data_IF_414181148624
#
_entry.id   IF_414181148624
#
_cell.length_a   1.000
_cell.length_b   1.000
_cell.length_c   1.000
_cell.angle_alpha   90.00
_cell.angle_beta   90.00
_cell.angle_gamma   90.00
#
_symmetry.space_group_name_H-M   'P 1'
#
loop_
_entity.id
_entity.type
_entity.pdbx_description
1 polymer ?
#
# COMPACT_ATOMS: atom_id res chain seq x y z
N UNK A 1 -0.56 19.06 -35.78
CA UNK A 1 -1.98 19.08 -36.24
C UNK A 1 -2.41 17.40 -36.23
N UNK A 2 -3.43 16.54 -35.35
CA UNK A 2 -3.46 15.67 -36.13
C UNK A 2 -4.75 15.04 -36.95
N UNK A 3 -3.86 14.28 -37.61
CA UNK A 3 -4.66 14.16 -39.02
C UNK A 3 -5.83 13.48 -38.96
N UNK A 4 -6.54 13.47 -39.89
CA UNK A 4 -8.16 12.91 -40.16
C UNK A 4 -7.67 11.27 -39.85
N UNK A 5 -6.63 10.52 -40.06
CA UNK A 5 -6.64 9.12 -40.34
C UNK A 5 -6.21 8.93 -38.46
N UNK A 6 -5.36 9.45 -37.72
CA UNK A 6 -4.99 9.31 -36.46
C UNK A 6 -6.39 9.78 -35.58
N UNK A 7 -7.28 10.45 -36.37
CA UNK A 7 -8.15 10.66 -35.26
C UNK A 7 -9.59 9.64 -35.43
N UNK A 8 -9.53 9.09 -36.82
CA UNK A 8 -10.96 8.26 -37.07
C UNK A 8 -9.87 6.86 -36.59
N UNK A 9 -8.91 6.54 -36.59
CA UNK A 9 -8.22 5.11 -36.27
C UNK A 9 -8.36 5.03 -34.40
N UNK A 10 -8.08 6.30 -34.07
CA UNK A 10 -7.81 6.39 -32.29
C UNK A 10 -9.65 6.07 -31.71
N UNK A 11 -10.48 7.21 -32.86
CA UNK A 11 -12.09 6.69 -32.24
C UNK A 11 -12.49 5.38 -32.27
N UNK A 12 -12.03 4.55 -33.30
CA UNK A 12 -12.24 3.07 -33.30
C UNK A 12 -11.91 2.33 -32.80
N UNK A 13 -10.29 2.61 -31.75
CA UNK A 13 -9.83 1.91 -31.14
C UNK A 13 -10.15 1.78 -29.79
N UNK A 14 -10.79 3.58 -29.41
CA UNK A 14 -11.32 3.95 -28.47
C UNK A 14 -12.87 3.42 -28.05
N UNK A 15 -13.48 2.75 -29.35
CA UNK A 15 -15.08 2.55 -29.36
C UNK A 15 -14.84 1.02 -28.93
N UNK A 16 -13.50 0.52 -29.45
CA UNK A 16 -13.39 -0.80 -29.25
C UNK A 16 -12.53 -1.04 -27.73
N UNK A 17 -12.40 -0.31 -27.01
CA UNK A 17 -11.81 -0.48 -25.47
C UNK A 17 -10.47 -0.18 -25.51
N UNK A 18 -9.71 -0.11 -26.61
CA UNK A 18 -8.08 0.14 -27.04
C UNK A 18 -7.97 1.07 -26.56
N UNK A 19 -6.75 1.72 -25.56
CA UNK A 19 -6.55 2.96 -25.53
C UNK A 19 -4.76 2.83 -24.95
N UNK A 20 -4.16 4.39 -25.46
CA UNK A 20 -2.88 4.46 -24.72
C UNK A 20 -2.05 4.53 -26.03
N UNK A 21 -2.61 4.22 -27.34
CA UNK A 21 -0.80 4.16 -28.32
C UNK A 21 -0.64 5.73 -28.74
N UNK A 22 0.29 5.62 -28.81
CA UNK A 22 0.95 6.78 -28.96
C UNK A 22 1.27 7.60 -30.40
N UNK A 23 1.92 8.83 -30.97
CA UNK A 23 1.62 9.14 -32.02
C UNK A 23 1.90 8.50 -33.12
N UNK A 24 3.48 7.80 -32.53
CA UNK A 24 4.38 6.97 -33.60
C UNK A 24 3.98 5.76 -33.86
N UNK A 25 2.72 4.85 -32.93
CA UNK A 25 1.89 3.57 -33.20
C UNK A 25 0.94 4.26 -34.66
N UNK A 26 0.16 5.08 -34.53
CA UNK A 26 -0.67 5.46 -35.69
C UNK A 26 -0.03 5.75 -37.15
N UNK A 27 1.35 6.42 -37.11
CA UNK A 27 2.21 6.56 -38.06
C UNK A 27 2.93 5.03 -38.42
N UNK A 28 3.01 4.26 -37.47
CA UNK A 28 3.68 2.93 -37.82
C UNK A 28 2.40 2.51 -38.72
N UNK A 29 1.46 2.59 -38.26
CA UNK A 29 0.37 1.61 -39.01
C UNK A 29 -0.45 2.33 -39.76
N UNK A 30 0.26 3.46 -40.15
CA UNK A 30 -0.36 4.00 -41.32
C UNK A 30 0.74 3.60 -42.41
N UNK A 31 1.90 3.60 -42.51
CA UNK A 31 2.96 3.17 -43.47
C UNK A 31 2.81 1.48 -43.42
N UNK A 32 2.06 0.57 -42.16
CA UNK A 32 2.25 -0.95 -42.36
C UNK A 32 0.89 -1.32 -43.59
N UNK A 33 0.05 -0.34 -43.24
CA UNK A 33 -1.31 -0.77 -44.32
C UNK A 33 -1.16 0.39 -45.89
N UNK A 34 0.35 1.37 -46.00
CA UNK A 34 0.09 1.81 -47.10
C UNK A 34 -0.92 2.68 -47.58
N UNK A 35 -0.99 3.83 -46.46
CA UNK A 35 -1.75 5.16 -46.23
C UNK A 35 -1.06 5.98 -46.65
N UNK A 36 -0.84 6.09 -47.81
CA UNK A 36 -0.56 7.68 -48.70
C UNK A 36 -0.77 8.92 -48.28
N UNK A 37 -2.75 8.84 -48.35
CA UNK A 37 -2.90 9.66 -48.15
C UNK A 37 -3.87 9.75 -46.23
N UNK A 38 -3.46 10.50 -45.41
CA UNK A 38 -3.42 10.73 -44.20
C UNK A 38 -4.62 11.39 -43.82
N UNK A 39 -4.71 12.65 -45.05
CA UNK A 39 -6.13 13.09 -44.84
C UNK A 39 -7.24 12.57 -45.35
N UNK A 40 -7.05 11.77 -46.22
CA UNK A 40 -8.51 11.01 -47.04
C UNK A 40 -8.23 9.40 -47.11
N UNK A 41 -7.72 8.68 -45.98
CA UNK A 41 -7.72 7.34 -45.86
C UNK A 41 -9.22 6.48 -46.06
N UNK A 42 -9.15 5.44 -46.85
CA UNK A 42 -10.26 4.45 -47.21
C UNK A 42 -10.96 3.65 -46.21
N UNK A 43 -11.91 3.57 -45.78
CA UNK A 43 -12.75 2.66 -44.91
C UNK A 43 -11.97 1.37 -44.23
N UNK A 44 -11.13 0.50 -45.94
CA UNK A 44 -10.69 -0.44 -45.45
C UNK A 44 -9.01 -0.42 -45.03
N UNK A 45 -8.69 0.59 -45.40
CA UNK A 45 -7.26 1.19 -45.04
C UNK A 45 -7.22 1.73 -42.84
N UNK A 46 -8.60 2.08 -43.06
CA UNK A 46 -8.81 2.37 -41.52
C UNK A 46 -9.06 1.07 -41.00
N UNK A 47 -9.80 0.10 -41.23
CA UNK A 47 -10.05 -1.36 -40.72
C UNK A 47 -8.94 -1.80 -40.45
N UNK A 48 -7.97 -2.32 -41.16
CA UNK A 48 -6.60 -2.76 -41.37
C UNK A 48 -5.73 -1.83 -41.00
N UNK A 49 -5.28 -0.96 -40.26
CA UNK A 49 -4.77 0.19 -39.41
C UNK A 49 -4.75 -0.49 -37.96
N UNK A 50 -6.80 -0.22 -37.85
CA UNK A 50 -6.83 -0.77 -36.30
C UNK A 50 -6.56 -2.18 -36.04
N UNK A 51 -6.92 -2.78 -36.86
CA UNK A 51 -6.47 -4.11 -36.95
C UNK A 51 -4.95 -5.02 -36.77
N UNK A 52 -3.97 -3.77 -37.50
CA UNK A 52 -2.75 -3.96 -36.98
C UNK A 52 -2.41 -3.46 -35.67
N UNK A 53 -2.80 -2.37 -35.48
CA UNK A 53 -2.55 -1.67 -34.04
C UNK A 53 -3.17 -2.64 -32.79
N UNK A 54 -4.11 -3.34 -33.22
CA UNK A 54 -5.08 -4.10 -32.13
C UNK A 54 -3.80 -5.93 -32.10
N UNK A 55 -3.30 -6.28 -32.84
CA UNK A 55 -2.22 -7.62 -33.62
C UNK A 55 -1.18 -7.14 -32.48
N UNK A 56 -0.25 -5.88 -32.74
CA UNK A 56 0.45 -5.21 -31.88
C UNK A 56 0.29 -4.84 -30.43
N UNK A 57 -0.85 -4.63 -30.12
CA UNK A 57 -1.15 -4.20 -28.29
C UNK A 57 -1.64 -6.01 -28.04
N UNK A 58 -1.91 -7.20 -28.48
CA UNK A 58 -1.77 -8.61 -28.10
C UNK A 58 -0.80 -9.19 -28.18
N UNK A 59 0.14 -8.88 -29.48
CA UNK A 59 1.56 -9.58 -29.72
C UNK A 59 2.15 -8.84 -28.42
N UNK A 60 1.91 -7.25 -28.26
CA UNK A 60 3.14 -7.48 -26.29
C UNK A 60 2.36 -8.01 -25.10
N UNK A 61 1.15 -8.95 -25.46
CA UNK A 61 0.92 -9.40 -23.99
C UNK A 61 1.60 -10.98 -24.28
N UNK A 62 3.14 -11.36 -24.74
CA UNK A 62 3.70 -12.89 -24.74
C UNK A 62 4.05 -12.98 -22.98
N UNK A 63 2.86 -13.77 -22.33
CA UNK A 63 2.55 -14.19 -21.08
C UNK A 63 2.75 -15.23 -21.65
N UNK A 64 3.98 -16.19 -20.71
CA UNK A 64 4.19 -17.72 -20.45
C UNK A 64 2.66 -18.46 -19.97
N UNK A 65 2.05 -19.11 -21.12
CA UNK A 65 0.85 -19.92 -20.20
C UNK A 65 1.28 -20.73 -19.31
N UNK A 66 0.23 -21.18 -18.64
CA UNK A 66 -0.73 -21.94 -18.57
C UNK A 66 -1.77 -22.34 -17.67
N UNK A 67 -2.78 -22.55 -17.22
CA UNK A 67 -3.40 -22.14 -17.37
C UNK A 67 -4.91 -21.81 -16.89
N UNK A 68 -5.80 -20.89 -16.36
CA UNK A 68 -7.22 -20.58 -16.35
C UNK A 68 -8.23 -19.98 -17.08
N UNK A 69 -9.44 -20.40 -17.28
CA UNK A 69 -10.26 -19.66 -18.06
C UNK A 69 -11.20 -18.18 -18.21
N UNK A 70 -10.37 -17.80 -19.64
CA UNK A 70 -11.60 -16.17 -19.79
C UNK A 70 -12.81 -16.78 -20.70
N UNK A 71 -13.89 -16.67 -20.31
CA UNK A 71 -15.19 -16.64 -20.78
C UNK A 71 -16.22 -15.38 -20.68
N UNK A 72 -15.72 -14.12 -21.90
CA UNK A 72 -16.85 -13.69 -22.46
C UNK A 72 -17.83 -12.84 -21.69
N UNK A 73 -17.91 -11.55 -21.69
CA UNK A 73 -18.99 -10.92 -21.28
C UNK A 73 -19.40 -9.98 -22.73
N UNK A 74 -20.05 -10.68 -23.79
CA UNK A 74 -20.72 -10.62 -24.89
C UNK A 74 -21.59 -9.12 -24.71
N UNK A 75 -21.52 -8.01 -25.54
CA UNK A 75 -22.11 -7.03 -25.65
C UNK A 75 -23.77 -7.55 -26.09
N UNK A 76 -24.47 -6.98 -25.41
CA UNK A 76 -26.10 -7.57 -26.49
C UNK A 76 -26.42 -6.11 -26.05
N UNK A 77 -26.81 -5.45 -27.47
CA UNK A 77 -28.05 -4.01 -27.61
C UNK A 77 -28.86 -4.44 -27.06
N UNK A 78 -29.88 -3.20 -26.83
CA UNK A 78 -30.95 -2.87 -26.33
C UNK A 78 -32.03 -3.57 -27.26
N UNK A 79 -33.16 -4.16 -26.26
CA UNK A 79 -34.47 -4.36 -26.78
C UNK A 79 -35.41 -4.11 -25.85
N UNK A 80 -36.28 -2.79 -26.09
CA UNK A 80 -37.25 -2.82 -25.09
C UNK A 80 -38.21 -4.20 -24.92
N UNK A 81 -38.50 -4.78 -24.02
CA UNK A 81 -39.22 -5.63 -23.84
C UNK A 81 -40.19 -5.52 -22.40
N UNK A 82 -41.47 -4.88 -22.15
CA UNK A 82 -42.11 -4.86 -20.95
C UNK A 82 -42.72 -6.40 -20.32
N UNK A 83 -41.78 -6.79 -19.78
CA UNK A 83 -42.53 -8.15 -18.66
C UNK A 83 -41.76 -8.00 -17.19
N UNK A 84 -42.99 -7.58 -16.58
CA UNK A 84 -43.90 -8.44 -15.34
C UNK A 84 -42.40 -8.24 -14.52
N UNK A 85 -42.99 -7.35 -13.23
CA UNK A 85 -42.37 -8.27 -11.86
C UNK A 85 -42.27 -9.43 -11.32
N UNK A 86 -41.01 -9.67 -11.36
CA UNK A 86 -40.36 -11.10 -10.33
C UNK A 86 -39.28 -10.70 -9.74
N UNK A 87 -39.42 -10.73 -7.98
CA UNK A 87 -38.67 -10.79 -7.34
C UNK A 87 -37.94 -11.99 -6.98
N UNK A 88 -36.72 -11.35 -7.76
CA UNK A 88 -35.50 -12.56 -7.72
C UNK A 88 -34.52 -11.61 -7.64
N UNK A 89 -33.47 -12.04 -6.07
CA UNK A 89 -32.24 -10.75 -5.62
C UNK A 89 -31.06 -11.57 -6.34
N UNK A 90 -30.91 -9.95 -6.66
CA UNK A 90 -29.55 -9.98 -7.28
C UNK A 90 -28.31 -10.44 -7.03
N UNK A 91 -28.30 -11.88 -6.78
CA UNK A 91 -26.74 -11.98 -6.34
C UNK A 91 -25.81 -11.79 -7.52
N UNK A 92 -24.77 -10.75 -6.55
CA UNK A 92 -23.69 -10.20 -6.76
C UNK A 92 -22.68 -11.32 -6.64
N UNK A 93 -21.56 -11.27 -7.60
CA UNK A 93 -20.26 -11.83 -7.42
C UNK A 93 -19.74 -11.59 -7.07
N UNK A 94 -18.78 -12.51 -5.85
CA UNK A 94 -17.71 -11.65 -4.96
C UNK A 94 -16.14 -10.61 -5.82
N UNK A 95 -16.30 -10.89 -6.96
CA UNK A 95 -15.55 -10.16 -7.85
C UNK A 95 -15.83 -9.13 -8.40
N UNK A 96 -17.55 -8.93 -8.87
CA UNK A 96 -18.12 -7.36 -8.80
C UNK A 96 -17.94 -7.05 -7.60
N UNK A 97 -18.00 -7.29 -6.56
CA UNK A 97 -17.92 -5.87 -5.62
C UNK A 97 -16.33 -6.11 -5.18
N UNK A 98 -15.28 -6.92 -5.67
CA UNK A 98 -14.05 -6.15 -5.46
C UNK A 98 -13.92 -4.68 -6.40
N UNK A 99 -14.66 -4.99 -7.96
CA UNK A 99 -14.18 -4.09 -8.83
C UNK A 99 -15.06 -2.66 -8.65
N UNK A 100 -15.91 -2.58 -7.58
CA UNK A 100 -16.82 -1.97 -6.80
C UNK A 100 -15.98 -1.29 -6.06
N UNK A 101 -15.74 -1.67 -4.46
CA UNK A 101 -14.60 -1.06 -4.13
C UNK A 101 -13.49 -0.66 -4.63
N UNK A 102 -12.82 -1.18 -5.62
CA UNK A 102 -11.58 -0.53 -6.46
C UNK A 102 -11.67 0.56 -6.65
N UNK A 103 -13.55 1.25 -7.84
CA UNK A 103 -13.33 2.12 -8.50
C UNK A 103 -13.86 3.31 -7.20
N UNK A 104 -14.08 2.81 -6.37
CA UNK A 104 -15.28 3.97 -4.87
C UNK A 104 -13.49 4.47 -4.25
N UNK A 105 -12.99 3.50 -3.91
CA UNK A 105 -11.39 3.89 -3.16
C UNK A 105 -10.84 4.48 -4.20
N UNK A 106 -10.56 4.25 -5.45
CA UNK A 106 -9.70 5.58 -6.41
C UNK A 106 -10.96 6.53 -6.61
N UNK A 107 -12.00 6.86 -6.39
CA UNK A 107 -13.00 8.25 -6.14
C UNK A 107 -12.56 8.81 -5.15
N UNK A 108 -12.15 8.23 -4.06
CA UNK A 108 -12.31 8.90 -2.23
C UNK A 108 -10.45 8.74 -2.63
N UNK A 109 -9.72 8.68 -3.78
CA UNK A 109 -8.26 9.19 -3.79
C UNK A 109 -7.70 8.22 -2.69
N UNK A 110 -8.33 6.97 -1.84
CA UNK A 110 -7.93 6.05 -1.46
C UNK A 110 -6.88 4.59 -2.03
N UNK A 111 -5.33 4.72 -2.05
CA UNK A 111 -4.99 3.43 -2.93
C UNK A 111 -5.34 2.37 -1.79
N UNK A 112 -5.84 1.24 -2.33
CA UNK A 112 -5.47 -0.36 -1.65
C UNK A 112 -4.65 -1.26 -2.35
N UNK A 113 -4.48 -2.31 -1.72
CA UNK A 113 -3.56 -3.29 -1.89
C UNK A 113 -4.96 -4.38 -1.84
N UNK A 114 -4.31 -5.57 -2.94
CA UNK A 114 -5.44 -6.55 -3.19
C UNK A 114 -6.15 -7.15 -1.96
N UNK A 115 -5.11 -7.39 -0.78
CA UNK A 115 -5.39 -7.95 0.46
C UNK A 115 -6.99 -6.94 1.16
N UNK A 116 -6.69 -5.63 1.07
CA UNK A 116 -7.45 -5.29 1.72
C UNK A 116 -8.52 -4.43 1.03
N UNK A 117 -8.62 -4.68 -0.12
CA UNK A 117 -9.55 -5.06 -1.20
C UNK A 117 -10.90 -6.72 -1.14
N UNK A 118 -9.67 -7.37 -0.42
CA UNK A 118 -10.27 -8.62 -0.30
C UNK A 118 -11.11 -8.68 1.07
N UNK A 119 -10.29 -8.26 1.88
CA UNK A 119 -11.03 -7.91 3.36
C UNK A 119 -12.36 -6.96 3.77
N UNK A 120 -12.02 -6.33 2.94
CA UNK A 120 -12.93 -5.08 2.89
C UNK A 120 -14.36 -6.00 1.72
N UNK A 121 -14.07 -6.48 1.54
CA UNK A 121 -15.40 -7.20 0.09
C UNK A 121 -16.43 -8.61 1.29
N UNK A 122 -15.07 -8.88 1.91
CA UNK A 122 -15.71 -10.14 3.17
C UNK A 122 -16.34 -9.61 4.12
N UNK A 123 -16.68 -7.68 4.30
CA UNK A 123 -17.46 -6.90 5.12
C UNK A 123 -18.73 -6.71 4.81
N UNK A 124 -18.75 -6.97 3.12
CA UNK A 124 -20.01 -6.52 2.24
C UNK A 124 -20.70 -7.15 2.38
N UNK A 125 -21.91 -6.77 2.74
CA UNK A 125 -23.12 -8.13 2.95
C UNK A 125 -23.92 -8.02 1.20
N UNK A 126 -23.27 -9.01 0.47
CA UNK A 126 -24.18 -9.44 -0.68
C UNK A 126 -24.70 -10.02 -1.02
N UNK A 127 -25.94 -9.74 -0.13
CA UNK A 127 -27.33 -10.35 0.54
C UNK A 127 -28.44 -9.15 -0.19
N UNK A 128 -27.90 -7.76 -0.18
CA UNK A 128 -28.67 -6.55 -0.84
C UNK A 128 -29.46 -6.37 -1.93
N UNK A 129 -30.63 -6.15 -1.73
CA UNK A 129 -31.55 -6.08 -3.12
C UNK A 129 -31.26 -5.38 -4.23
N UNK A 130 -30.70 -4.37 -3.95
CA UNK A 130 -29.78 -3.59 -5.51
C UNK A 130 -28.63 -3.17 -5.20
N UNK A 131 -28.20 -2.75 -6.43
CA UNK A 131 -26.89 -2.49 -6.62
C UNK A 131 -26.22 -1.16 -5.85
N UNK A 132 -27.61 -0.18 -5.64
CA UNK A 132 -27.49 1.46 -4.60
C UNK A 132 -27.26 0.93 -3.65
N UNK A 133 -27.60 -0.21 -2.89
CA UNK A 133 -27.59 -0.42 -1.51
C UNK A 133 -26.47 -1.50 -1.44
N UNK A 134 -25.64 -2.45 -2.43
CA UNK A 134 -24.54 -2.55 -2.36
C UNK A 134 -23.16 -1.11 -2.57
N UNK A 135 -23.47 -0.31 -2.98
CA UNK A 135 -22.38 0.46 -3.17
C UNK A 135 -22.60 1.50 -1.94
N UNK A 136 -23.98 2.08 -1.27
CA UNK A 136 -24.05 2.13 0.12
C UNK A 136 -23.10 1.21 1.20
N UNK A 137 -23.04 0.05 0.90
CA UNK A 137 -22.45 -0.65 2.19
C UNK A 137 -21.11 -0.93 1.81
N UNK A 138 -20.43 -0.85 0.56
CA UNK A 138 -18.67 -0.32 0.12
C UNK A 138 -18.85 0.76 0.37
N UNK A 139 -19.11 1.72 0.54
CA UNK A 139 -18.98 2.59 0.80
C UNK A 139 -18.60 3.12 2.39
N UNK A 140 -19.57 2.29 3.17
CA UNK A 140 -19.63 2.33 4.65
C UNK A 140 -18.71 1.46 5.13
N UNK A 141 -18.15 0.17 4.52
CA UNK A 141 -17.28 -0.78 4.56
C UNK A 141 -15.69 0.23 4.43
N UNK A 142 -15.55 1.08 3.23
CA UNK A 142 -14.41 1.48 3.32
C UNK A 142 -14.46 2.70 4.21
N UNK A 143 -15.55 3.51 4.73
CA UNK A 143 -15.02 4.43 5.73
C UNK A 143 -14.49 3.60 6.86
N UNK A 144 -15.57 2.71 7.11
CA UNK A 144 -15.23 1.61 8.64
C UNK A 144 -13.64 1.08 8.09
N UNK A 145 -13.01 1.11 7.61
CA UNK A 145 -11.89 0.56 7.48
C UNK A 145 -10.63 1.43 7.10
N UNK A 146 -11.05 2.62 6.78
CA UNK A 146 -10.22 3.49 6.93
C UNK A 146 -10.41 4.61 9.11
N UNK A 147 -11.31 4.86 9.34
CA UNK A 147 -11.52 4.58 10.47
C UNK A 147 -10.89 3.44 11.23
N UNK A 148 -10.27 2.11 11.07
CA UNK A 148 -9.58 0.88 11.72
C UNK A 148 -8.45 1.23 11.40
N UNK A 149 -8.08 1.98 10.05
CA UNK A 149 -6.62 1.86 9.53
C UNK A 149 -5.90 2.92 10.42
N UNK A 150 -6.39 3.87 10.99
CA UNK A 150 -6.20 5.19 11.66
C UNK A 150 -6.29 5.10 12.94
N UNK A 151 -7.52 3.81 13.75
CA UNK A 151 -7.81 3.86 15.00
C UNK A 151 -5.91 2.67 15.38
N UNK A 152 -5.76 1.44 14.49
CA UNK A 152 -4.73 1.32 14.71
C UNK A 152 -2.86 2.06 14.82
N UNK A 153 -3.04 2.15 13.64
CA UNK A 153 -1.68 3.52 13.99
C UNK A 153 -1.64 3.78 15.24
N UNK A 154 -2.80 4.53 15.93
CA UNK A 154 -3.03 5.56 16.83
C UNK A 154 -2.86 4.00 18.26
N UNK A 155 -3.29 3.29 18.17
CA UNK A 155 -3.16 2.03 18.97
C UNK A 155 -1.35 1.75 19.36
N UNK A 156 -0.45 1.84 17.79
CA UNK A 156 0.34 1.47 17.81
C UNK A 156 1.21 2.44 18.39
N UNK A 157 1.36 3.85 17.84
CA UNK A 157 1.77 5.14 18.47
C UNK A 157 1.74 5.24 19.99
N UNK A 158 0.57 4.91 20.55
CA UNK A 158 0.48 4.63 22.23
C UNK A 158 1.36 3.78 22.40
N UNK A 159 1.33 2.65 21.83
CA UNK A 159 2.43 1.43 22.44
C UNK A 159 3.92 1.38 21.89
N UNK A 160 4.22 2.34 21.25
CA UNK A 160 6.01 2.98 21.21
C UNK A 160 5.70 3.63 22.47
N UNK A 161 5.11 4.70 22.53
CA UNK A 161 5.13 5.80 23.64
C UNK A 161 5.32 4.93 24.98
N UNK A 162 4.39 3.95 25.06
CA UNK A 162 4.59 3.46 26.06
C UNK A 162 6.03 3.09 26.79
N UNK A 163 6.68 2.28 25.68
CA UNK A 163 7.83 1.59 25.87
C UNK A 163 9.04 2.64 25.64
N UNK A 164 8.72 3.74 25.29
CA UNK A 164 9.60 4.54 25.07
C UNK A 164 9.77 4.80 27.32
N UNK A 165 8.86 5.80 27.36
CA UNK A 165 8.27 5.81 28.88
C UNK A 165 8.79 4.84 29.47
N UNK A 166 8.69 3.81 29.61
CA UNK A 166 9.30 2.43 30.56
C UNK A 166 10.61 2.23 30.53
N UNK A 167 11.27 2.55 28.85
CA UNK A 167 12.68 2.64 28.93
C UNK A 167 13.28 3.55 29.31
N UNK A 168 13.30 4.84 29.86
CA UNK A 168 13.30 6.05 30.07
C UNK A 168 13.61 5.68 31.59
N UNK A 169 12.13 5.56 32.60
CA UNK A 169 12.17 4.79 33.70
C UNK A 169 13.12 4.06 33.93
N UNK A 170 13.61 3.30 33.22
CA UNK A 170 14.46 1.72 33.55
C UNK A 170 15.70 2.40 33.48
N UNK A 171 15.84 2.83 32.47
CA UNK A 171 17.52 3.95 32.17
C UNK A 171 18.00 4.57 33.53
N UNK A 172 16.23 5.43 34.03
CA UNK A 172 16.92 6.36 35.01
C UNK A 172 16.80 5.36 36.42
N UNK A 173 16.72 4.41 36.81
CA UNK A 173 16.39 3.40 37.70
C UNK A 173 18.19 2.41 37.86
N UNK A 174 18.24 2.58 36.81
CA UNK A 174 19.73 1.72 36.52
C UNK A 174 20.88 2.76 36.57
N UNK A 175 20.90 3.86 35.92
CA UNK A 175 21.50 5.47 36.53
C UNK A 175 21.87 5.59 38.21
N UNK A 176 20.67 5.33 38.70
CA UNK A 176 20.49 5.88 40.32
C UNK A 176 21.21 4.46 40.83
N UNK A 177 21.36 3.15 40.63
CA UNK A 177 21.51 2.03 41.33
C UNK A 177 22.87 1.99 41.15
N UNK A 178 23.69 2.68 39.84
CA UNK A 178 25.12 2.63 39.32
C UNK A 178 25.37 3.53 39.86
N UNK A 179 25.25 4.85 40.25
CA UNK A 179 25.33 5.54 41.16
C UNK A 179 25.44 5.55 42.39
N UNK A 180 24.68 5.01 43.03
CA UNK A 180 24.21 4.50 44.64
C UNK A 180 25.81 3.47 44.48
N UNK A 181 26.11 2.19 43.95
CA UNK A 181 27.17 1.52 43.77
C UNK A 181 28.26 1.98 44.13
N UNK A 182 28.61 3.04 43.16
CA UNK A 182 29.88 3.77 42.93
C UNK A 182 30.26 4.80 43.93
N UNK A 183 29.29 5.58 44.66
CA UNK A 183 29.40 6.65 45.62
C UNK A 183 29.72 5.71 46.82
N UNK A 184 28.63 4.15 46.65
CA UNK A 184 29.54 3.44 48.56
C UNK A 184 30.79 2.32 48.09
N UNK A 185 31.04 2.61 47.03
CA UNK A 185 32.53 1.72 46.60
C UNK A 185 33.39 3.35 46.85
N UNK A 186 33.02 4.22 46.36
CA UNK A 186 34.10 5.36 46.63
C UNK A 186 34.12 5.41 48.11
N UNK A 187 33.14 5.73 48.84
CA UNK A 187 33.24 5.68 50.24
C UNK A 187 33.92 4.71 51.08
N UNK A 188 33.71 3.33 50.64
CA UNK A 188 34.42 2.05 51.39
C UNK A 188 36.04 2.34 51.12
N UNK A 189 36.35 2.49 49.67
CA UNK A 189 37.82 3.08 49.31
C UNK A 189 38.53 4.36 50.30
N UNK A 190 38.13 5.21 50.44
CA UNK A 190 38.11 6.48 51.08
C UNK A 190 38.34 5.97 52.43
N UNK A 191 37.71 5.01 53.20
CA UNK A 191 37.80 4.88 54.49
C UNK A 191 38.88 3.63 54.71
N UNK A 192 39.21 2.82 53.79
CA UNK A 192 40.42 2.09 53.56
C UNK A 192 41.79 2.78 53.47
N UNK A 193 41.71 3.75 52.55
CA UNK A 193 42.98 4.65 52.21
C UNK A 193 42.86 5.98 53.60
N UNK A 194 42.06 6.16 54.71
CA UNK A 194 42.35 6.74 56.00
C UNK A 194 42.58 5.41 56.32
N UNK A 195 42.09 4.56 57.10
CA UNK A 195 42.86 3.62 57.65
C UNK A 195 44.35 2.88 57.58
N UNK A 196 44.33 2.92 56.16
CA UNK A 196 46.03 3.04 55.58
C UNK A 196 47.11 3.74 56.11
N UNK A 197 46.61 5.18 56.04
CA UNK A 197 47.36 6.19 56.35
C UNK A 197 47.59 6.08 57.93
N UNK A 198 46.09 6.31 58.75
CA UNK A 198 46.55 6.41 60.42
C UNK A 198 47.60 5.08 60.36
N UNK A 199 47.43 3.93 59.76
CA UNK A 199 48.44 2.50 60.30
C UNK A 199 49.91 3.02 59.87
N UNK A 200 50.06 3.64 59.06
CA UNK A 200 51.22 3.88 58.62
C UNK A 200 52.10 5.11 59.40
N UNK A 201 50.97 5.95 59.71
CA UNK A 201 51.78 6.94 60.53
C UNK A 201 51.87 6.04 62.03
N UNK A 202 50.99 5.64 62.58
CA UNK A 202 51.16 5.14 63.52
C UNK A 202 52.43 4.12 63.87
N UNK A 203 52.92 3.40 62.69
CA UNK A 203 54.02 2.79 62.52
C UNK A 203 55.00 3.72 62.28
N UNK A 204 55.24 4.85 61.72
CA UNK A 204 56.28 5.97 61.65
C UNK A 204 56.61 6.43 63.34
N UNK A 205 55.56 6.47 64.22
CA UNK A 205 55.56 7.09 65.65
C UNK A 205 56.09 6.49 65.89
N UNK A 206 55.77 5.00 65.95
CA UNK A 206 56.52 3.70 66.88
C UNK A 206 57.60 4.02 66.43
N UNK A 207 58.23 3.74 65.12
CA UNK A 207 59.65 3.43 65.18
C UNK A 207 60.55 4.97 65.87
N UNK A 208 60.06 6.31 65.43
CA UNK A 208 60.65 7.60 66.17
C UNK A 208 60.39 7.29 67.25
N UNK A 209 59.56 6.59 68.45
CA UNK A 209 59.76 6.84 69.21
C UNK A 209 61.17 5.74 70.01
N UNK A 210 60.81 4.76 69.28
CA UNK A 210 61.93 3.45 69.77
C UNK A 210 63.37 4.43 69.51
N UNK A 211 63.27 5.25 68.57
CA UNK A 211 64.60 5.75 68.27
C UNK A 211 65.36 6.90 68.72
N UNK A 212 64.19 7.24 69.72
CA UNK A 212 64.87 8.59 70.71
C UNK A 212 64.96 7.98 71.98
N UNK A 213 64.85 6.33 72.10
CA UNK A 213 65.12 5.66 73.57
C UNK A 213 66.26 5.02 73.46
N UNK A 214 66.89 5.48 72.54
CA UNK A 214 68.51 4.44 72.69
C UNK A 214 69.73 5.83 72.69
#
# INVERSE_FOLDING_TARGET
MSDKFTNNVRARLYKQGYQGFTKDDYTTAALAVGCDDINNPTKEQLSQAVDYLKAKATSQLSVTDEPIEEKFLTQVESQQTETEIETGALTVAPQDVGEMITNKAAFLGVILSEQQINDIADSVDTSASTFDEILEQVETALLAYADFSANQVDAKIDQTLTRVQERVVNRHQQSRDKLSLGLTGISTALEDSRNQTKSQLSGILTRLNAAQAQ
#
